data_IF_048527046669
#
_entry.id   IF_048527046669
#
_cell.length_a   1.000
_cell.length_b   1.000
_cell.length_c   1.000
_cell.angle_alpha   90.00
_cell.angle_beta   90.00
_cell.angle_gamma   90.00
#
_symmetry.space_group_name_H-M   'P 1'
#
loop_
_entity.id
_entity.type
_entity.pdbx_description
1 polymer ?
#
# COMPACT_ATOMS: atom_id res chain seq x y z
N UNK A 1 9.23 -15.04 8.44
CA UNK A 1 8.33 -15.04 7.28
C UNK A 1 6.48 -14.36 7.19
N UNK A 2 6.41 -12.79 6.78
CA UNK A 2 5.15 -12.56 7.07
C UNK A 2 4.30 -12.82 5.61
N UNK A 3 3.43 -13.23 6.16
CA UNK A 3 1.84 -13.67 4.95
C UNK A 3 0.52 -13.20 5.34
N UNK A 4 -0.18 -13.24 4.16
CA UNK A 4 -1.53 -12.97 4.19
C UNK A 4 -2.27 -13.20 3.70
N UNK A 5 -3.70 -13.78 3.89
CA UNK A 5 -4.58 -14.25 2.80
C UNK A 5 -5.39 -13.93 3.08
N UNK A 6 -7.20 -14.36 2.86
CA UNK A 6 -8.51 -14.34 3.09
C UNK A 6 -8.51 -14.17 4.81
N UNK A 7 -8.35 -12.69 4.84
CA UNK A 7 -8.75 -12.46 6.67
C UNK A 7 -7.86 -12.71 7.48
N UNK A 8 -6.59 -13.35 7.02
CA UNK A 8 -5.40 -14.19 8.01
C UNK A 8 -4.37 -13.49 7.66
N UNK A 9 -3.21 -13.13 8.49
CA UNK A 9 -2.06 -12.50 8.25
C UNK A 9 -1.15 -13.43 9.41
N UNK A 10 -0.56 -13.70 8.97
CA UNK A 10 0.82 -14.82 9.68
C UNK A 10 1.90 -13.83 9.89
N UNK A 11 2.23 -14.07 11.28
CA UNK A 11 3.37 -13.46 11.52
C UNK A 11 4.30 -13.94 12.31
N UNK A 12 6.08 -14.10 12.34
CA UNK A 12 6.72 -14.66 12.68
C UNK A 12 7.38 -13.79 13.64
N UNK A 13 7.35 -14.13 15.00
CA UNK A 13 7.88 -13.16 15.76
C UNK A 13 9.29 -13.15 15.87
N UNK A 14 9.95 -13.93 15.54
CA UNK A 14 11.60 -13.30 15.41
C UNK A 14 11.62 -12.39 14.73
N UNK A 15 11.33 -11.80 13.14
CA UNK A 15 11.11 -10.46 12.67
C UNK A 15 10.88 -9.08 13.53
N UNK A 16 9.99 -9.44 14.90
CA UNK A 16 10.26 -7.90 15.43
C UNK A 16 11.39 -7.52 15.80
N UNK A 17 12.16 -7.75 15.49
CA UNK A 17 14.04 -6.98 16.36
C UNK A 17 13.84 -6.10 15.17
N UNK A 18 13.20 -5.84 13.92
CA UNK A 18 13.59 -5.23 12.44
C UNK A 18 12.89 -4.09 12.73
N UNK A 19 12.21 -3.53 13.95
CA UNK A 19 11.56 -2.18 14.17
C UNK A 19 10.99 -1.42 13.17
N UNK A 20 11.28 -0.69 12.28
CA UNK A 20 10.80 0.02 11.01
C UNK A 20 10.00 -1.15 9.92
N UNK A 21 11.00 -1.47 9.40
CA UNK A 21 11.17 -2.89 8.63
C UNK A 21 9.27 -3.76 8.92
N UNK A 22 9.36 -3.80 9.90
CA UNK A 22 8.52 -4.71 10.83
C UNK A 22 7.13 -3.84 10.67
N UNK A 23 6.86 -3.00 11.20
CA UNK A 23 5.67 -2.12 10.79
C UNK A 23 4.82 -2.07 9.15
N UNK A 24 6.13 -1.46 8.56
CA UNK A 24 5.61 -1.43 6.84
C UNK A 24 5.45 -3.20 6.04
N UNK A 25 6.28 -4.31 7.18
CA UNK A 25 5.84 -5.63 6.29
C UNK A 25 3.88 -5.72 6.86
N UNK A 26 3.97 -5.53 8.07
CA UNK A 26 2.65 -5.72 8.73
C UNK A 26 1.38 -4.87 8.25
N UNK A 27 1.69 -3.62 7.76
CA UNK A 27 0.76 -3.30 7.14
C UNK A 27 0.93 -3.63 5.55
N UNK A 28 1.82 -3.66 4.89
CA UNK A 28 1.64 -4.22 3.74
C UNK A 28 0.91 -5.78 3.61
N UNK A 29 1.12 -6.65 4.37
CA UNK A 29 0.37 -7.99 4.99
C UNK A 29 -1.12 -7.92 5.32
N UNK A 30 -1.48 -6.67 5.70
CA UNK A 30 -2.37 -6.28 6.51
C UNK A 30 -3.55 -5.92 4.80
N UNK A 31 -2.88 -4.80 4.38
CA UNK A 31 -3.14 -4.48 2.89
C UNK A 31 -3.78 -5.75 1.67
N UNK A 32 -3.51 -7.11 2.36
CA UNK A 32 -3.72 -8.12 1.18
C UNK A 32 -5.10 -8.75 1.90
N UNK A 33 -5.32 -8.95 3.03
CA UNK A 33 -6.04 -9.31 3.75
C UNK A 33 -7.17 -8.64 4.08
N UNK A 34 -6.94 -7.91 3.78
CA UNK A 34 -8.51 -6.78 3.70
C UNK A 34 -9.04 -6.28 2.23
N UNK A 35 -8.43 -6.12 1.11
CA UNK A 35 -8.07 -5.52 0.62
C UNK A 35 -8.41 -6.41 -1.29
N UNK A 36 -6.95 -7.13 -1.03
CA UNK A 36 -7.44 -8.76 -1.72
C UNK A 36 -9.15 -9.36 -2.10
N UNK A 37 -9.08 -9.81 -1.26
CA UNK A 37 -11.00 -10.51 -1.36
C UNK A 37 -11.79 -9.40 -2.02
N UNK A 38 -11.77 -7.99 -1.30
CA UNK A 38 -12.81 -6.89 -1.82
C UNK A 38 -12.53 -6.49 -3.46
N UNK A 39 -11.20 -7.32 -4.18
CA UNK A 39 -11.33 -6.84 -5.22
C UNK A 39 -10.90 -7.91 -6.17
N UNK A 40 -10.99 -8.79 -6.30
CA UNK A 40 -10.95 -9.94 -7.61
C UNK A 40 -12.29 -10.14 -8.02
N UNK A 41 -12.33 -9.35 -9.10
CA UNK A 41 -13.42 -9.48 -10.18
C UNK A 41 -14.52 -7.97 -9.91
N UNK A 42 -13.72 -7.68 -9.00
CA UNK A 42 -15.23 -6.25 -8.96
C UNK A 42 -14.71 -4.97 -9.88
N UNK A 43 -15.50 -4.26 -9.87
CA UNK A 43 -15.34 -2.98 -9.96
C UNK A 43 -14.20 -1.98 -9.54
N UNK A 44 -13.67 -2.41 -8.62
CA UNK A 44 -12.92 -1.17 -7.51
C UNK A 44 -11.58 -2.16 -8.37
N UNK A 45 -11.43 -3.50 -8.49
CA UNK A 45 -10.48 -3.71 -9.33
C UNK A 45 -10.05 -2.79 -10.70
N UNK A 46 -10.49 -2.95 -11.62
CA UNK A 46 -10.95 -1.83 -12.78
C UNK A 46 -10.97 -0.67 -12.18
N UNK A 47 -10.99 -0.22 -11.50
CA UNK A 47 -10.30 1.50 -10.59
C UNK A 47 -9.43 1.24 -10.79
N UNK A 48 -8.62 0.67 -10.14
CA UNK A 48 -7.48 0.41 -9.54
C UNK A 48 -6.22 -0.02 -11.07
N UNK A 49 -6.69 -0.79 -11.91
CA UNK A 49 -6.27 -1.15 -13.00
C UNK A 49 -6.25 0.06 -13.84
N UNK A 50 -6.77 0.77 -14.26
CA UNK A 50 -6.95 2.43 -14.48
C UNK A 50 -6.20 3.25 -13.45
N UNK A 51 -5.84 3.71 -12.70
CA UNK A 51 -5.08 4.04 -11.77
C UNK A 51 -3.84 3.41 -11.99
N UNK A 52 -3.08 2.84 -12.18
CA UNK A 52 -1.56 2.14 -12.95
C UNK A 52 -1.71 2.64 -13.87
N UNK A 53 -2.71 2.67 -15.01
CA UNK A 53 -2.10 2.86 -16.77
C UNK A 53 -2.17 4.65 -16.63
N UNK A 54 -2.87 4.83 -15.74
CA UNK A 54 -2.92 6.59 -15.73
C UNK A 54 -1.60 7.19 -14.73
N UNK A 55 -0.75 6.30 -14.14
CA UNK A 55 0.09 6.99 -13.39
C UNK A 55 1.52 6.44 -14.60
N UNK A 56 1.40 5.25 -15.02
CA UNK A 56 2.52 4.86 -15.89
C UNK A 56 3.54 3.88 -15.00
N UNK A 57 3.51 3.64 -13.91
CA UNK A 57 4.58 3.39 -13.23
C UNK A 57 4.56 2.72 -12.11
N UNK A 58 5.48 2.09 -11.76
CA UNK A 58 5.29 0.81 -10.73
C UNK A 58 5.87 1.63 -9.73
N UNK A 59 5.63 1.36 -8.00
CA UNK A 59 6.30 1.85 -6.93
C UNK A 59 7.46 0.81 -6.80
N UNK A 60 7.63 -0.38 -6.91
CA UNK A 60 8.52 -1.13 -6.89
C UNK A 60 8.91 -2.56 -8.12
N UNK A 61 10.17 -2.98 -8.22
CA UNK A 61 10.05 -4.27 -9.16
C UNK A 61 9.34 -5.40 -8.65
N UNK A 62 8.80 -5.65 -7.79
CA UNK A 62 7.57 -6.63 -6.94
C UNK A 62 6.85 -6.21 -7.68
N UNK A 63 5.68 -5.41 -7.36
CA UNK A 63 5.02 -4.74 -7.61
C UNK A 63 4.50 -4.50 -9.11
N UNK A 64 5.78 -4.41 -9.99
CA UNK A 64 5.56 -4.71 -11.51
C UNK A 64 5.63 -6.24 -12.12
N UNK A 65 6.02 -7.26 -11.07
CA UNK A 65 6.16 -8.01 -11.55
C UNK A 65 4.85 -9.37 -11.17
N UNK A 66 4.21 -8.35 -10.14
CA UNK A 66 2.82 -9.25 -9.83
C UNK A 66 1.73 -7.93 -9.53
N UNK A 67 1.76 -7.10 -10.88
CA UNK A 67 0.92 -5.80 -10.74
C UNK A 67 -0.59 -6.56 -10.03
N UNK A 68 -1.44 -7.75 -10.47
CA UNK A 68 -2.20 -7.86 -9.82
C UNK A 68 -2.54 -8.05 -8.24
N UNK A 69 -2.05 -8.25 -7.90
CA UNK A 69 -1.28 -9.22 -6.31
C UNK A 69 -0.89 -7.99 -5.46
N UNK A 70 0.07 -7.32 -5.85
CA UNK A 70 1.43 -6.58 -5.22
C UNK A 70 1.26 -5.14 -5.29
N UNK A 71 0.65 -4.54 -6.10
CA UNK A 71 0.63 -3.63 -6.76
C UNK A 71 -0.08 -2.25 -5.42
N UNK A 72 -1.38 -2.83 -4.77
CA UNK A 72 -1.66 -2.02 -4.26
C UNK A 72 -1.24 -2.43 -2.77
N UNK A 73 -0.78 -3.39 -2.49
CA UNK A 73 0.17 -4.29 -1.21
C UNK A 73 1.09 -2.79 -0.84
N UNK A 74 1.58 -2.88 -1.80
CA UNK A 74 3.45 -1.82 -2.03
C UNK A 74 2.52 -0.49 -2.15
N UNK A 75 1.97 -0.22 -2.92
CA UNK A 75 1.17 1.56 -2.77
C UNK A 75 0.45 1.67 -1.38
N UNK A 76 -0.10 1.00 -0.75
CA UNK A 76 -0.38 1.53 0.76
C UNK A 76 0.42 2.03 1.60
N UNK A 77 1.48 1.29 1.72
CA UNK A 77 2.35 1.82 2.27
C UNK A 77 3.15 3.29 2.38
N UNK A 78 3.05 3.45 0.85
CA UNK A 78 3.37 5.00 0.19
C UNK A 78 2.34 5.96 0.58
N UNK A 79 1.25 5.37 0.23
CA UNK A 79 0.25 6.15 0.61
C UNK A 79 -0.15 6.90 2.14
N UNK A 80 0.63 5.66 3.16
CA UNK A 80 0.32 6.04 4.63
C UNK A 80 1.68 6.73 4.62
N UNK A 81 2.54 6.17 4.22
CA UNK A 81 3.80 7.51 4.62
C UNK A 81 4.04 9.26 4.23
N UNK A 82 3.20 8.83 2.86
CA UNK A 82 2.79 10.77 2.23
C UNK A 82 1.69 11.50 2.87
N UNK A 83 0.57 10.36 3.40
CA UNK A 83 -0.87 11.12 4.39
C UNK A 83 -0.85 11.07 5.59
N UNK A 84 0.08 10.19 6.29
CA UNK A 84 0.28 9.92 8.10
C UNK A 84 1.34 10.29 8.71
N UNK A 85 2.40 9.86 8.32
CA UNK A 85 3.79 10.09 8.16
C UNK A 85 4.79 10.54 7.46
N UNK A 86 4.52 11.81 6.66
CA UNK A 86 5.04 12.06 6.00
C UNK A 86 6.81 12.88 7.02
N UNK A 87 6.48 12.86 8.12
CA UNK A 87 8.11 13.40 9.02
C UNK A 87 8.62 12.48 8.59
N UNK A 88 8.65 11.10 8.67
CA UNK A 88 9.07 9.99 8.45
C UNK A 88 9.54 10.03 7.18
N UNK A 89 10.03 10.47 6.17
CA UNK A 89 10.54 10.53 4.94
C UNK A 89 10.67 11.67 4.51
N UNK A 90 11.84 11.99 3.81
CA UNK A 90 12.64 12.80 3.53
C UNK A 90 11.68 13.78 2.44
N UNK A 91 11.99 15.11 2.28
CA UNK A 91 11.38 15.98 1.20
C UNK A 91 11.29 15.49 0.22
N UNK A 92 12.43 14.71 -0.57
CA UNK A 92 12.63 13.90 -2.19
C UNK A 92 11.42 12.78 -1.74
N UNK A 93 11.86 12.13 -0.77
CA UNK A 93 10.99 10.91 -1.27
C UNK A 93 9.59 11.15 -1.13
N UNK A 94 9.30 12.28 -0.53
CA UNK A 94 7.72 12.87 -0.56
C UNK A 94 7.25 13.28 -2.09
N UNK A 95 8.18 14.15 -2.94
CA UNK A 95 8.13 14.51 -3.98
C UNK A 95 7.84 13.56 -4.74
N UNK A 96 8.87 12.65 -5.03
CA UNK A 96 9.15 11.57 -5.84
C UNK A 96 7.67 10.52 -5.87
N UNK A 97 7.40 10.47 -4.97
CA UNK A 97 5.80 9.40 -4.94
C UNK A 97 4.64 10.23 -5.03
N UNK A 98 4.40 11.56 -4.72
CA UNK A 98 3.42 12.68 -5.11
C UNK A 98 3.70 12.50 -6.63
N UNK A 99 4.72 12.82 -7.20
CA UNK A 99 4.71 12.87 -9.08
C UNK A 99 4.61 11.75 -9.37
N UNK A 100 5.11 10.47 -9.01
CA UNK A 100 4.97 9.25 -9.61
C UNK A 100 3.51 8.69 -9.58
N UNK A 101 3.16 8.91 -8.79
CA UNK A 101 1.84 7.69 -8.26
C UNK A 101 0.52 8.45 -8.02
N UNK A 102 0.08 9.63 -8.53
CA UNK A 102 -1.24 10.54 -8.33
C UNK A 102 -2.37 9.73 -8.33
N UNK A 103 -2.66 9.29 -9.35
CA UNK A 103 -3.65 8.72 -9.34
C UNK A 103 -3.89 7.43 -8.99
N UNK A 104 -2.93 6.72 -8.02
CA UNK A 104 -3.10 5.61 -7.56
C UNK A 104 -3.45 6.39 -5.94
N UNK A 105 -2.79 7.02 -5.57
CA UNK A 105 -3.02 8.40 -4.33
C UNK A 105 -4.44 8.98 -4.53
N UNK A 106 -4.77 9.20 -5.59
CA UNK A 106 -6.30 9.64 -5.30
C UNK A 106 -7.05 9.06 -4.88
N UNK A 107 -6.66 7.74 -5.73
CA UNK A 107 -8.12 6.39 -5.80
C UNK A 107 -7.67 6.24 -4.11
N UNK A 108 -6.63 5.95 -3.38
CA UNK A 108 -6.70 5.39 -2.34
C UNK A 108 -7.98 6.56 -1.35
N UNK A 109 -7.50 7.69 -1.31
CA UNK A 109 -8.19 8.82 -0.82
C UNK A 109 -9.41 9.03 -0.64
N UNK A 110 -9.48 8.89 -1.80
CA UNK A 110 -11.22 8.23 -2.45
C UNK A 110 -12.19 6.88 -1.35
N UNK A 111 -11.31 6.14 -1.02
CA UNK A 111 -11.57 5.32 -0.24
C UNK A 111 -12.33 5.42 1.64
N UNK A 112 -11.90 6.56 1.73
CA UNK A 112 -12.50 6.99 3.19
C UNK A 112 -11.99 5.72 3.99
N UNK A 113 -10.84 5.19 4.11
CA UNK A 113 -10.66 3.98 5.09
C UNK A 113 -10.28 4.29 6.22
N UNK A 114 -10.44 4.08 7.17
CA UNK A 114 -10.42 4.23 8.95
C UNK A 114 -9.23 3.86 9.29
N UNK A 115 -8.46 4.84 9.03
CA UNK A 115 -6.44 4.50 9.73
C UNK A 115 -6.49 4.65 10.73
N UNK A 116 -7.38 4.55 11.84
CA UNK A 116 -6.89 4.47 13.41
C UNK A 116 -6.29 3.60 13.52
N UNK A 117 -5.11 3.99 14.52
CA UNK A 117 -4.90 5.10 15.71
C UNK A 117 -3.95 5.66 14.50
N UNK A 118 -3.73 5.92 13.52
CA UNK A 118 -2.85 6.65 12.55
C UNK A 118 -3.29 7.84 12.41
N UNK A 119 -2.72 9.08 12.44
CA UNK A 119 -3.75 10.72 11.97
C UNK A 119 -3.01 10.67 10.47
N UNK A 120 -3.90 11.21 9.72
CA UNK A 120 -4.07 11.14 8.11
C UNK A 120 -4.55 13.09 7.78
N UNK A 121 -3.62 13.29 7.01
CA UNK A 121 -4.09 14.68 6.72
C UNK A 121 -4.59 14.47 5.69
#
# INVERSE_FOLDING_TARGET
EWGGGNNDMLIYTDMYQWGEFTEEVAIHEAAHTTLDPQWHGSIKRSKWNKAIKADNKFVSPYAKKFPKREDIAETINWWIAVRCKSDRISKLTYEKIILGIPNRLKYLDEQNYDTYPLVCK
#
